data_IF_095688885322
#
_entry.id   IF_095688885322
#
_cell.length_a   1.000
_cell.length_b   1.000
_cell.length_c   1.000
_cell.angle_alpha   90.00
_cell.angle_beta   90.00
_cell.angle_gamma   90.00
#
_symmetry.space_group_name_H-M   'P 1'
#
loop_
_entity.id
_entity.type
_entity.pdbx_description
1 polymer ?
#
# COMPACT_ATOMS: atom_id res chain seq x y z
N UNK A 1 -13.82 -12.35 -10.24
CA UNK A 1 -12.54 -11.95 -10.52
C UNK A 1 -11.71 -12.09 -9.29
N UNK A 2 -11.94 -12.21 -7.86
CA UNK A 2 -11.48 -12.44 -6.76
C UNK A 2 -11.95 -13.44 -5.99
N UNK A 3 -12.98 -14.36 -6.47
CA UNK A 3 -13.50 -15.20 -5.87
C UNK A 3 -14.71 -14.90 -4.23
N UNK A 4 -15.01 -13.16 -4.88
CA UNK A 4 -15.99 -12.83 -3.47
C UNK A 4 -16.91 -12.51 -3.83
N UNK A 5 -18.29 -12.58 -3.05
CA UNK A 5 -19.71 -12.03 -3.69
C UNK A 5 -19.50 -10.54 -3.57
N UNK A 6 -20.63 -10.27 -4.57
CA UNK A 6 -20.88 -9.03 -5.50
C UNK A 6 -21.32 -7.91 -3.71
N UNK A 7 -22.33 -8.78 -3.22
CA UNK A 7 -22.85 -8.40 -1.90
C UNK A 7 -21.63 -7.64 -0.67
N UNK A 8 -20.54 -8.40 -1.15
CA UNK A 8 -18.88 -7.93 -0.20
C UNK A 8 -18.37 -7.16 -0.47
N UNK A 9 -18.54 -6.38 -1.82
CA UNK A 9 -17.72 -5.37 -2.94
C UNK A 9 -18.36 -4.27 -3.00
N UNK A 10 -17.26 -2.93 -2.32
CA UNK A 10 -17.64 -1.80 -3.29
C UNK A 10 -16.90 -1.94 -4.27
N UNK A 11 -17.14 -0.61 -5.17
CA UNK A 11 -16.30 0.17 -5.90
C UNK A 11 -16.06 1.56 -5.76
N UNK A 12 -15.06 1.84 -5.69
CA UNK A 12 -15.04 3.94 -5.37
C UNK A 12 -13.68 4.35 -6.18
N UNK A 13 -13.56 5.64 -6.73
CA UNK A 13 -12.86 6.22 -6.94
C UNK A 13 -11.23 6.39 -6.93
N UNK A 14 -10.73 5.19 -7.40
CA UNK A 14 -9.30 4.57 -6.09
C UNK A 14 -9.78 4.36 -5.02
N UNK A 15 -8.30 3.72 -4.45
CA UNK A 15 -8.73 2.84 -2.99
C UNK A 15 -8.90 4.42 -2.01
N UNK A 16 -8.43 5.87 -2.35
CA UNK A 16 -8.39 6.73 -1.54
C UNK A 16 -9.76 7.17 -1.30
N UNK A 17 -10.37 7.53 -2.14
CA UNK A 17 -12.12 7.34 -1.99
C UNK A 17 -13.40 6.44 -0.97
N UNK A 18 -12.42 4.90 -1.16
CA UNK A 18 -12.81 4.13 -0.03
C UNK A 18 -12.56 4.23 0.79
N UNK A 19 -11.32 4.40 1.50
CA UNK A 19 -10.26 5.24 2.69
C UNK A 19 -11.39 6.16 3.24
N UNK A 20 -11.85 7.27 2.64
CA UNK A 20 -12.38 8.76 3.31
C UNK A 20 -13.89 7.91 3.41
N UNK A 21 -14.67 6.94 2.95
CA UNK A 21 -15.91 6.73 2.83
C UNK A 21 -15.59 6.23 4.40
N UNK A 22 -14.26 4.74 4.96
CA UNK A 22 -14.60 4.60 6.25
C UNK A 22 -14.47 5.24 7.23
N UNK A 23 -13.52 6.73 7.00
CA UNK A 23 -13.29 7.30 8.09
C UNK A 23 -14.86 8.02 8.04
N UNK A 24 -15.76 8.14 7.22
CA UNK A 24 -16.76 9.28 7.28
C UNK A 24 -18.18 8.11 7.75
N UNK A 25 -17.69 6.68 7.76
CA UNK A 25 -18.99 6.18 8.26
C UNK A 25 -18.89 5.42 9.45
N UNK A 26 -17.17 5.60 9.83
CA UNK A 26 -17.10 4.56 11.43
C UNK A 26 -16.28 5.43 12.41
N UNK A 27 -16.06 6.51 11.89
CA UNK A 27 -15.27 7.55 12.87
C UNK A 27 -16.16 9.28 13.43
N UNK A 28 -16.55 9.22 14.21
CA UNK A 28 -17.12 10.25 14.86
C UNK A 28 -15.74 11.61 15.02
N UNK A 29 -15.74 12.63 14.24
CA UNK A 29 -15.04 13.85 14.55
C UNK A 29 -14.75 14.11 15.99
N UNK A 30 -13.59 14.67 16.12
CA UNK A 30 -13.28 15.00 17.86
C UNK A 30 -13.13 13.95 18.93
N UNK A 31 -14.34 12.60 18.72
CA UNK A 31 -14.27 11.43 19.53
C UNK A 31 -13.25 10.56 19.25
N UNK A 32 -13.71 9.85 18.27
CA UNK A 32 -12.75 8.74 17.93
C UNK A 32 -10.96 9.06 17.23
N UNK A 33 -10.29 7.78 17.46
CA UNK A 33 -8.93 7.84 16.74
C UNK A 33 -8.97 6.67 15.78
N UNK A 34 -7.86 6.30 15.22
CA UNK A 34 -7.75 5.63 14.18
C UNK A 34 -6.09 5.20 14.58
N UNK A 35 -5.43 4.00 14.68
CA UNK A 35 -4.50 3.11 14.55
C UNK A 35 -3.55 3.70 13.01
N UNK A 36 -2.40 3.76 12.80
CA UNK A 36 -1.41 3.16 11.74
C UNK A 36 -0.27 3.00 12.20
N UNK A 37 0.57 1.82 10.89
CA UNK A 37 1.44 1.42 10.84
C UNK A 37 2.40 2.85 10.54
N UNK A 38 3.63 2.97 11.27
CA UNK A 38 4.62 4.22 10.74
C UNK A 38 6.28 3.58 10.32
N UNK A 39 6.50 3.78 9.47
CA UNK A 39 6.22 4.88 8.20
C UNK A 39 4.97 3.88 7.57
N UNK A 40 4.54 4.12 6.72
CA UNK A 40 3.34 3.84 5.99
C UNK A 40 2.32 4.71 4.37
N UNK A 41 1.69 4.37 4.46
CA UNK A 41 0.82 5.64 3.11
C UNK A 41 0.60 6.68 3.53
N UNK A 42 1.09 8.06 3.18
CA UNK A 42 0.49 9.37 3.55
C UNK A 42 -1.13 9.40 3.72
N UNK A 43 -2.04 8.96 2.58
CA UNK A 43 -3.26 9.25 2.92
C UNK A 43 -3.67 8.79 3.82
N UNK A 44 -3.35 8.26 4.64
CA UNK A 44 -4.17 8.09 5.89
C UNK A 44 -4.21 9.14 6.95
N UNK A 45 -3.11 9.78 6.87
CA UNK A 45 -3.17 11.15 7.89
C UNK A 45 -3.40 12.21 6.98
N UNK A 46 -3.48 12.18 6.09
CA UNK A 46 -4.25 13.52 4.92
C UNK A 46 -5.99 12.89 5.56
N UNK A 47 -6.58 11.85 5.52
CA UNK A 47 -8.02 11.29 5.32
C UNK A 47 -7.77 11.59 7.45
N UNK A 48 -6.99 11.18 8.02
CA UNK A 48 -7.90 11.80 9.33
C UNK A 48 -7.81 12.76 9.49
N UNK A 49 -6.84 13.91 9.32
CA UNK A 49 -6.67 15.37 9.29
C UNK A 49 -8.20 15.72 8.61
N UNK A 50 -8.40 15.49 7.54
CA UNK A 50 -9.32 16.20 6.63
C UNK A 50 -10.71 15.60 7.74
N UNK A 51 -11.11 14.39 8.07
CA UNK A 51 -12.04 14.12 9.04
C UNK A 51 -12.05 14.37 10.55
N UNK A 52 -10.98 15.04 10.65
CA UNK A 52 -10.37 15.70 11.95
C UNK A 52 -10.80 14.29 13.12
N UNK A 53 -10.01 13.58 12.83
CA UNK A 53 -10.11 11.86 13.30
C UNK A 53 -8.57 12.09 13.95
N UNK A 54 -8.46 11.50 15.51
CA UNK A 54 -7.23 11.53 15.99
C UNK A 54 -6.38 10.27 14.90
N UNK A 55 -4.94 10.88 15.20
CA UNK A 55 -3.82 9.39 14.21
C UNK A 55 -3.02 9.35 15.26
N UNK A 56 -3.03 7.90 15.58
CA UNK A 56 -2.44 7.16 16.09
C UNK A 56 -0.77 6.31 15.88
N UNK A 57 0.00 6.88 15.47
CA UNK A 57 1.16 6.16 14.95
C UNK A 57 1.96 4.81 15.91
N UNK A 58 2.05 3.54 15.20
CA UNK A 58 2.99 2.72 15.87
C UNK A 58 3.58 2.65 14.78
N UNK A 59 4.68 2.59 15.58
CA UNK A 59 6.41 2.49 14.96
C UNK A 59 6.64 1.17 14.41
N UNK A 60 7.09 0.42 13.36
CA UNK A 60 7.56 -0.50 13.21
C UNK A 60 9.02 -0.54 13.33
N UNK A 61 9.18 -2.24 13.48
CA UNK A 61 10.57 -2.61 13.57
C UNK A 61 11.50 -1.36 12.33
N UNK A 62 13.08 -1.43 12.93
CA UNK A 62 14.24 -1.18 12.07
C UNK A 62 14.35 -1.99 10.89
N UNK A 63 14.09 -3.23 11.23
CA UNK A 63 14.08 -3.94 9.69
C UNK A 63 12.55 -3.86 8.80
N UNK A 64 11.79 -3.07 9.66
CA UNK A 64 9.80 -2.60 9.22
C UNK A 64 9.17 -4.37 9.29
N UNK A 65 9.52 -4.74 10.21
CA UNK A 65 9.13 -6.06 10.81
C UNK A 65 7.17 -5.26 11.43
N UNK A 66 6.33 -5.42 11.82
CA UNK A 66 5.19 -5.59 12.46
C UNK A 66 5.17 -6.20 13.84
N UNK A 67 5.26 -5.91 15.14
CA UNK A 67 4.71 -6.52 16.32
C UNK A 67 3.14 -6.18 17.10
N UNK A 68 2.63 -7.09 16.45
CA UNK A 68 0.92 -7.06 16.75
C UNK A 68 0.60 -6.44 18.29
N UNK A 69 1.86 -6.55 19.38
CA UNK A 69 1.10 -6.63 20.68
C UNK A 69 1.70 -4.47 20.40
N UNK A 70 2.17 -4.34 20.08
CA UNK A 70 2.17 -2.60 19.62
C UNK A 70 1.15 -1.69 19.35
N UNK A 71 0.18 -2.48 18.28
CA UNK A 71 -0.74 -2.38 18.06
C UNK A 71 -2.04 -2.63 19.11
N UNK A 72 -2.15 -3.74 19.16
CA UNK A 72 -2.92 -3.86 20.74
C UNK A 72 -3.09 -3.21 21.93
N UNK A 73 -1.61 -2.81 22.29
CA UNK A 73 -0.98 -2.32 23.63
C UNK A 73 -2.01 -0.55 23.54
N UNK A 74 -1.70 -0.34 22.10
CA UNK A 74 -2.23 1.14 21.87
C UNK A 74 -3.74 1.33 21.18
N UNK A 75 -4.51 0.51 21.55
CA UNK A 75 -6.04 0.36 21.69
C UNK A 75 -6.79 1.07 22.76
N UNK A 76 -7.70 1.66 22.71
CA UNK A 76 -8.45 2.45 23.54
C UNK A 76 -9.83 2.15 23.54
N UNK A 77 -10.40 3.03 24.07
CA UNK A 77 -11.87 2.97 24.11
C UNK A 77 -12.60 3.58 22.96
N UNK A 78 -11.74 4.25 22.55
CA UNK A 78 -12.10 5.31 21.23
C UNK A 78 -11.81 4.72 19.97
N UNK A 79 -10.80 3.82 19.50
CA UNK A 79 -10.28 3.19 18.90
C UNK A 79 -11.23 2.68 17.81
N UNK A 80 -11.69 3.15 16.44
CA UNK A 80 -12.58 2.89 15.63
C UNK A 80 -12.04 1.95 14.78
N UNK A 81 -10.74 1.89 14.45
CA UNK A 81 -9.97 1.44 12.43
C UNK A 81 -8.65 1.27 13.13
N UNK A 82 -8.13 0.17 12.40
CA UNK A 82 -6.61 0.10 12.64
C UNK A 82 -6.46 0.05 10.60
N UNK A 83 -5.24 0.92 10.21
CA UNK A 83 -4.65 0.84 8.94
C UNK A 83 -3.51 0.00 8.50
N UNK A 84 -3.53 -0.88 7.98
CA UNK A 84 -2.23 -1.65 8.00
C UNK A 84 -2.32 -2.03 6.59
N UNK A 85 -0.68 -1.34 5.78
CA UNK A 85 -0.60 -1.44 4.21
C UNK A 85 0.15 -2.80 4.38
N UNK A 86 0.02 -3.32 3.34
CA UNK A 86 0.82 -5.27 3.04
C UNK A 86 0.34 -5.45 1.36
N UNK A 87 1.29 -5.69 0.87
CA UNK A 87 2.58 -4.76 1.40
C UNK A 87 3.03 -3.59 1.45
N UNK A 88 3.57 -3.28 2.56
CA UNK A 88 3.93 -1.56 3.06
C UNK A 88 4.74 -0.55 1.57
N UNK A 89 3.81 0.40 1.90
CA UNK A 89 4.58 1.64 0.90
C UNK A 89 5.13 2.30 2.37
N UNK A 90 6.25 2.89 2.57
CA UNK A 90 7.11 2.48 1.17
C UNK A 90 8.16 1.92 1.36
N UNK A 91 8.34 0.83 2.41
CA UNK A 91 9.26 -0.17 2.61
C UNK A 91 9.50 -1.37 1.94
N UNK A 92 7.47 -2.30 1.23
CA UNK A 92 8.02 -2.99 0.39
C UNK A 92 7.50 -4.33 0.94
N UNK A 93 7.99 -4.70 2.26
CA UNK A 93 8.08 -5.82 2.55
C UNK A 93 5.84 -5.92 3.26
N UNK A 94 5.87 -7.29 2.85
CA UNK A 94 4.31 -7.35 3.88
C UNK A 94 4.17 -7.64 4.85
N UNK A 95 3.25 -7.67 5.62
CA UNK A 95 3.23 -8.05 7.02
C UNK A 95 2.50 -9.78 7.22
N UNK A 96 2.84 -10.60 7.85
CA UNK A 96 3.11 -11.49 8.22
C UNK A 96 1.06 -11.80 8.04
N UNK A 97 0.47 -12.53 7.93
CA UNK A 97 -0.53 -13.25 8.32
C UNK A 97 -1.07 -13.48 9.84
N UNK A 98 -0.34 -14.03 10.64
CA UNK A 98 -0.50 -14.11 11.62
C UNK A 98 -0.14 -12.95 12.51
N UNK A 99 0.44 -11.93 11.97
CA UNK A 99 0.18 -10.88 13.25
C UNK A 99 -0.91 -9.80 12.81
N UNK A 100 -1.28 -10.11 11.68
CA UNK A 100 -2.59 -9.70 11.56
C UNK A 100 -3.84 -10.45 12.00
N UNK A 101 -3.47 -11.84 12.25
CA UNK A 101 -4.40 -12.57 12.95
C UNK A 101 -4.31 -12.05 14.03
N UNK A 102 -3.18 -11.61 14.83
CA UNK A 102 -3.33 -11.30 16.38
C UNK A 102 -3.86 -10.51 16.77
N UNK A 103 -3.88 -9.10 15.87
CA UNK A 103 -4.84 -8.03 15.76
C UNK A 103 -6.50 -7.93 15.94
N UNK A 104 -6.70 -8.98 14.68
CA UNK A 104 -8.21 -9.15 14.64
C UNK A 104 -8.92 -10.19 15.61
N UNK A 105 -8.03 -11.00 16.41
CA UNK A 105 -8.36 -11.64 17.36
C UNK A 105 -8.30 -10.91 19.01
N UNK A 106 -7.44 -9.77 19.22
CA UNK A 106 -7.29 -9.21 20.08
C UNK A 106 -7.89 -7.90 20.32
N UNK A 107 -8.69 -7.51 18.98
CA UNK A 107 -9.36 -5.85 19.13
C UNK A 107 -10.61 -6.12 18.69
N UNK A 108 -11.55 -5.23 18.36
CA UNK A 108 -12.90 -5.28 18.12
C UNK A 108 -12.89 -3.76 16.94
N UNK A 109 -11.93 -3.45 16.39
CA UNK A 109 -11.88 -2.33 16.31
C UNK A 109 -11.98 -2.73 14.42
N UNK A 110 -12.41 -2.31 13.71
CA UNK A 110 -12.16 -2.79 12.01
C UNK A 110 -10.68 -2.66 11.93
N UNK A 111 -10.17 -3.99 10.79
CA UNK A 111 -8.91 -4.00 10.39
C UNK A 111 -9.06 -3.70 8.51
N UNK A 112 -8.19 -2.79 9.00
CA UNK A 112 -8.23 -2.39 7.46
C UNK A 112 -7.02 -2.78 7.01
N UNK A 113 -6.70 -3.48 6.01
CA UNK A 113 -5.96 -4.05 5.27
C UNK A 113 -5.66 -3.41 3.52
N UNK A 114 -5.02 -2.78 3.43
CA UNK A 114 -4.43 -2.05 2.02
C UNK A 114 -3.48 -2.46 1.41
N UNK A 115 -3.86 -3.72 0.47
CA UNK A 115 -3.44 -4.86 -0.36
C UNK A 115 -3.45 -3.76 -1.88
N UNK A 116 -2.96 -2.58 -1.79
CA UNK A 116 -2.15 -2.28 -3.07
C UNK A 116 -1.83 -2.38 -4.14
N UNK A 117 -1.03 -3.40 -3.81
CA UNK A 117 0.43 -4.18 -4.11
C UNK A 117 0.37 -6.01 -3.72
N UNK A 118 -0.38 -6.38 -3.64
CA UNK A 118 -0.90 -7.66 -3.90
C UNK A 118 -0.32 -8.27 -4.47
N UNK A 119 -1.20 -8.20 -5.55
CA UNK A 119 -0.89 -9.06 -6.73
C UNK A 119 0.28 -8.95 -7.00
N UNK A 120 1.05 -8.57 -6.92
CA UNK A 120 2.85 -8.52 -7.07
C UNK A 120 3.62 -9.51 -5.89
N UNK A 121 2.81 -9.68 -4.95
CA UNK A 121 3.23 -10.66 -4.29
C UNK A 121 3.13 -12.40 -4.55
N UNK A 122 3.88 -13.07 -3.82
CA UNK A 122 3.99 -14.74 -4.10
C UNK A 122 2.78 -15.57 -3.19
N UNK A 123 2.51 -14.37 -1.98
CA UNK A 123 1.71 -14.66 -0.69
C UNK A 123 0.69 -14.47 -1.02
N UNK A 124 -0.21 -15.05 -0.63
CA UNK A 124 -2.43 -14.75 -0.70
C UNK A 124 -2.83 -13.60 0.00
N UNK A 125 -3.90 -13.43 -0.85
CA UNK A 125 -4.66 -11.90 -0.07
C UNK A 125 -5.23 -12.19 1.55
N UNK A 126 -5.32 -11.23 2.23
CA UNK A 126 -6.31 -11.11 3.08
C UNK A 126 -7.83 -11.57 3.01
N UNK A 127 -7.88 -11.28 1.58
CA UNK A 127 -10.10 -11.50 0.88
C UNK A 127 -9.85 -13.17 1.64
N UNK A 128 -9.10 -13.79 1.51
CA UNK A 128 -9.76 -15.17 2.03
C UNK A 128 -9.57 -15.46 3.66
N UNK A 129 -9.55 -14.74 4.21
CA UNK A 129 -10.05 -14.75 5.28
C UNK A 129 -11.33 -13.62 6.11
N UNK A 130 -12.10 -13.25 4.93
CA UNK A 130 -12.68 -12.20 5.36
C UNK A 130 -14.28 -13.05 5.81
N UNK A 131 -14.79 -14.23 5.49
CA UNK A 131 -15.40 -14.94 5.50
C UNK A 131 -15.24 -15.31 7.70
N UNK A 132 -14.30 -15.37 8.25
CA UNK A 132 -13.46 -15.32 9.52
C UNK A 132 -13.67 -14.33 10.66
N UNK A 133 -13.97 -13.06 9.81
CA UNK A 133 -13.56 -11.95 10.60
C UNK A 133 -14.41 -10.46 9.89
N UNK A 134 -15.45 -10.56 10.53
CA UNK A 134 -16.65 -9.55 10.04
C UNK A 134 -16.17 -8.26 10.52
N UNK A 135 -14.49 -7.86 11.19
CA UNK A 135 -14.46 -6.74 10.88
C UNK A 135 -12.77 -6.36 10.32
N UNK A 136 -12.93 -7.26 9.26
CA UNK A 136 -11.92 -7.34 8.30
C UNK A 136 -12.57 -6.47 6.77
N UNK A 137 -11.68 -5.71 6.76
CA UNK A 137 -11.65 -4.80 5.48
C UNK A 137 -10.59 -5.09 4.41
N UNK A 138 -11.03 -5.43 2.89
CA UNK A 138 -9.56 -5.52 2.30
C UNK A 138 -9.42 -4.65 1.02
N UNK A 139 -8.51 -3.52 0.96
CA UNK A 139 -8.69 -2.66 -0.24
C UNK A 139 -7.93 -3.31 -1.47
N UNK A 140 -8.08 -3.28 -2.50
CA UNK A 140 -7.33 -3.33 -3.76
C UNK A 140 -7.63 -1.95 -4.83
N UNK A 141 -6.56 -2.17 -5.57
CA UNK A 141 -6.72 -1.31 -6.85
C UNK A 141 -6.11 -1.53 -8.27
N UNK A 142 -7.04 -1.23 -9.14
CA UNK A 142 -6.22 -1.53 -10.75
C UNK A 142 -5.48 -0.13 -10.90
N UNK A 143 -4.88 0.65 -10.13
CA UNK A 143 -4.05 1.27 -10.28
C UNK A 143 -2.31 0.44 -10.54
N UNK A 144 -2.04 -0.43 -10.06
CA UNK A 144 -0.77 -0.71 -9.84
C UNK A 144 -0.26 -1.93 -10.78
N UNK A 145 -0.81 -3.32 -10.33
CA UNK A 145 -0.91 -4.23 -11.28
C UNK A 145 -1.19 -4.42 -12.70
N UNK A 146 -2.81 -4.16 -12.37
CA UNK A 146 -2.90 -3.80 -14.01
C UNK A 146 -2.71 -2.40 -14.76
N UNK A 147 -1.87 -1.50 -14.11
CA UNK A 147 -1.05 -0.15 -15.03
C UNK A 147 -2.42 0.60 -15.26
N UNK A 148 -3.54 0.75 -14.75
CA UNK A 148 -4.69 1.73 -14.60
C UNK A 148 -4.66 2.63 -13.70
N UNK A 149 -3.61 3.36 -13.42
CA UNK A 149 -3.59 4.21 -12.49
C UNK A 149 -4.47 5.53 -12.84
N UNK A 150 -4.73 5.74 -14.70
CA UNK A 150 -5.39 6.75 -14.67
C UNK A 150 -7.14 7.12 -14.70
N UNK A 151 -7.72 5.64 -14.73
CA UNK A 151 -9.06 5.04 -14.78
C UNK A 151 -9.56 5.57 -13.28
N UNK A 152 -8.93 5.70 -12.41
CA UNK A 152 -9.23 5.58 -10.94
C UNK A 152 -10.34 4.21 -10.09
N UNK A 153 -9.88 3.52 -10.28
CA UNK A 153 -10.88 2.40 -9.98
C UNK A 153 -10.13 1.87 -8.78
N UNK A 154 -10.88 1.39 -7.58
CA UNK A 154 -10.63 0.69 -6.41
C UNK A 154 -11.46 -0.27 -6.51
N UNK A 155 -11.23 -0.84 -5.04
CA UNK A 155 -12.25 -2.02 -4.27
C UNK A 155 -11.65 -2.09 -3.24
N UNK A 156 -12.70 -2.14 -2.22
CA UNK A 156 -12.99 -2.70 -0.94
C UNK A 156 -13.60 -3.73 -0.90
N UNK A 157 -12.98 -4.97 -0.33
CA UNK A 157 -13.76 -6.09 0.34
C UNK A 157 -13.77 -6.24 1.59
N UNK A 158 -15.32 -6.74 2.11
CA UNK A 158 -15.27 -6.41 3.86
C UNK A 158 -17.00 -7.16 3.82
N UNK A 159 -17.36 -7.50 5.36
CA UNK A 159 -18.97 -8.09 5.36
C UNK A 159 -19.93 -7.19 4.48
N UNK A 160 -20.57 -7.67 4.07
CA UNK A 160 -22.09 -7.65 3.62
C UNK A 160 -22.49 -6.02 4.23
N UNK A 161 -22.43 -5.98 5.63
CA UNK A 161 -23.07 -5.14 6.43
C UNK A 161 -22.25 -4.00 6.45
N UNK A 162 -20.79 -3.78 6.49
CA UNK A 162 -20.24 -2.49 6.32
C UNK A 162 -20.17 -2.05 4.84
N UNK A 163 -20.45 -3.18 3.72
CA UNK A 163 -20.50 -2.91 2.28
C UNK A 163 -21.70 -1.96 2.31
N UNK A 164 -22.85 -2.60 2.90
CA UNK A 164 -24.26 -2.01 2.97
C UNK A 164 -23.99 -0.15 3.11
N UNK A 165 -23.23 -0.34 4.64
CA UNK A 165 -23.03 1.17 5.08
C UNK A 165 -22.81 2.47 4.35
N UNK A 166 -21.75 1.41 3.93
CA UNK A 166 -20.85 2.31 2.39
C UNK A 166 -21.27 2.76 1.33
N UNK A 167 -22.16 1.65 0.96
CA UNK A 167 -23.08 1.87 -0.25
C UNK A 167 -24.13 3.41 -0.21
N UNK A 168 -24.68 3.39 1.05
CA UNK A 168 -24.97 4.10 1.84
C UNK A 168 -24.85 6.00 1.50
N UNK A 169 -23.74 6.05 1.85
CA UNK A 169 -22.66 7.54 1.82
C UNK A 169 -22.23 7.55 0.71
N UNK A 170 -21.51 6.62 0.41
CA UNK A 170 -20.95 6.73 -1.15
C UNK A 170 -22.13 7.42 -1.97
N UNK A 171 -21.35 8.56 -2.97
CA UNK A 171 -21.87 8.88 -4.13
C UNK A 171 -22.52 8.31 -5.28
N UNK A 172 -23.48 8.48 -5.57
CA UNK A 172 -24.86 8.03 -6.07
C UNK A 172 -24.20 7.61 -7.42
N UNK A 173 -23.21 7.95 -8.11
CA UNK A 173 -22.64 7.58 -9.54
C UNK A 173 -20.65 8.06 -9.46
N UNK A 174 -20.69 7.35 -8.15
CA UNK A 174 -18.83 7.54 -7.96
C UNK A 174 -18.11 7.31 -8.26
N UNK A 175 -18.45 5.84 -9.43
CA UNK A 175 -17.59 5.58 -11.10
C UNK A 175 -18.04 5.95 -12.22
N UNK A 176 -17.29 6.44 -13.30
CA UNK A 176 -17.67 7.36 -14.24
C UNK A 176 -17.58 6.06 -15.16
N UNK A 177 -19.01 5.98 -16.09
CA UNK A 177 -18.95 5.16 -17.34
C UNK A 177 -17.36 4.61 -18.04
N UNK A 178 -16.87 5.62 -18.43
CA UNK A 178 -15.51 5.35 -18.89
C UNK A 178 -14.68 4.30 -18.25
N UNK A 179 -14.72 4.57 -17.07
CA UNK A 179 -14.11 3.66 -15.85
C UNK A 179 -14.35 2.39 -15.70
N UNK A 180 -15.69 2.70 -15.83
CA UNK A 180 -16.82 0.72 -15.69
C UNK A 180 -16.18 -0.11 -17.19
N UNK A 181 -16.20 0.43 -17.99
CA UNK A 181 -16.14 0.37 -19.19
C UNK A 181 -14.76 -0.61 -19.70
N UNK A 182 -13.58 0.24 -19.26
CA UNK A 182 -12.47 0.00 -19.10
C UNK A 182 -11.68 -0.88 -18.50
N UNK A 183 -12.21 -0.91 -17.05
CA UNK A 183 -12.27 -1.83 -16.03
C UNK A 183 -12.79 -3.52 -16.48
N UNK A 184 -14.09 -3.48 -17.29
CA UNK A 184 -14.19 -4.47 -17.82
C UNK A 184 -13.61 -4.97 -19.06
N UNK A 185 -13.40 -4.29 -20.16
CA UNK A 185 -12.01 -5.01 -20.95
C UNK A 185 -11.17 -5.25 -20.86
N UNK A 186 -10.46 -4.60 -19.36
CA UNK A 186 -9.36 -4.78 -18.89
C UNK A 186 -9.54 -6.45 -18.39
N UNK A 187 -10.41 -6.32 -17.33
CA UNK A 187 -10.46 -8.01 -16.08
C UNK A 187 -11.35 -8.62 -17.48
N UNK A 188 -11.89 -9.11 -18.22
CA UNK A 188 -12.05 -10.04 -19.13
C UNK A 188 -10.72 -10.49 -20.07
N UNK A 189 -9.62 -9.66 -19.96
CA UNK A 189 -8.51 -9.97 -21.01
C UNK A 189 -7.66 -10.61 -20.04
N UNK A 190 -7.39 -9.93 -18.40
CA UNK A 190 -6.61 -10.10 -17.36
C UNK A 190 -6.22 -11.86 -17.40
N UNK A 191 -5.44 -12.37 -18.10
CA UNK A 191 -4.93 -13.45 -17.68
C UNK A 191 -3.38 -13.44 -18.38
N UNK A 192 -2.46 -12.05 -18.45
CA UNK A 192 -1.11 -12.33 -18.57
C UNK A 192 -0.37 -12.40 -17.38
N UNK A 193 0.22 -13.53 -16.88
CA UNK A 193 0.66 -14.03 -16.41
C UNK A 193 2.20 -13.30 -16.40
N UNK A 194 2.75 -12.79 -17.78
CA UNK A 194 4.14 -12.41 -17.89
C UNK A 194 4.21 -11.36 -17.25
N UNK A 195 3.67 -9.94 -17.71
CA UNK A 195 3.77 -9.24 -17.13
C UNK A 195 3.94 -8.94 -15.31
N UNK A 196 3.41 -9.90 -14.59
CA UNK A 196 4.02 -10.18 -13.10
C UNK A 196 5.46 -10.62 -12.91
N UNK A 197 5.22 -11.39 -13.74
CA UNK A 197 6.70 -12.38 -13.45
C UNK A 197 8.08 -11.14 -14.39
N UNK A 198 7.78 -11.03 -15.56
CA UNK A 198 8.80 -9.48 -15.43
C UNK A 198 9.13 -8.49 -14.68
N UNK A 199 7.76 -7.96 -13.80
CA UNK A 199 7.91 -7.40 -12.43
C UNK A 199 8.89 -7.58 -11.39
N UNK A 200 8.20 -8.83 -11.18
CA UNK A 200 9.08 -9.97 -9.86
C UNK A 200 10.88 -10.17 -10.58
N UNK A 201 11.20 -10.48 -11.90
CA UNK A 201 12.68 -10.81 -12.16
C UNK A 201 13.15 -9.55 -12.43
N UNK A 202 12.82 -8.41 -12.90
CA UNK A 202 13.71 -7.20 -12.97
C UNK A 202 13.24 -6.65 -11.35
N UNK A 203 12.72 -6.68 -10.20
CA UNK A 203 12.56 -6.37 -9.08
C UNK A 203 13.97 -7.01 -8.74
N UNK A 204 14.08 -8.19 -8.69
CA UNK A 204 15.11 -9.27 -8.12
C UNK A 204 16.29 -9.08 -9.12
N UNK A 205 16.77 -8.77 -9.94
CA UNK A 205 17.69 -8.10 -11.04
C UNK A 205 18.20 -6.66 -10.16
N UNK A 206 16.84 -5.96 -10.12
CA UNK A 206 17.39 -4.67 -9.87
C UNK A 206 18.12 -4.52 -8.01
N UNK A 207 17.33 -5.06 -7.35
CA UNK A 207 17.63 -5.47 -5.87
C UNK A 207 19.44 -6.30 -5.97
N UNK A 208 19.55 -6.89 -6.72
CA UNK A 208 21.20 -7.19 -6.93
C UNK A 208 22.16 -5.93 -7.45
N UNK A 209 21.27 -5.81 -8.04
CA UNK A 209 22.61 -4.60 -9.25
C UNK A 209 22.50 -3.43 -7.86
N UNK A 210 21.94 -3.17 -7.53
CA UNK A 210 21.85 -1.95 -6.31
C UNK A 210 23.11 -1.90 -5.08
N UNK A 211 22.59 -3.31 -4.90
CA UNK A 211 22.88 -4.17 -3.67
C UNK A 211 24.92 -3.43 -3.64
N UNK A 212 25.51 -3.70 -5.38
CA UNK A 212 26.77 -3.48 -5.23
C UNK A 212 27.35 -2.08 -5.31
N UNK A 213 26.61 -0.93 -5.42
CA UNK A 213 26.99 0.10 -5.21
C UNK A 213 27.66 0.25 -3.74
N UNK A 214 29.06 0.68 -3.20
CA UNK A 214 29.29 1.10 -2.40
C UNK A 214 28.60 1.91 -1.69
N UNK A 215 28.14 2.92 -2.04
CA UNK A 215 27.25 4.13 -1.09
C UNK A 215 25.74 3.53 -0.72
N UNK A 216 25.46 2.46 -1.14
CA UNK A 216 24.29 2.01 -0.94
C UNK A 216 24.51 0.88 0.50
N UNK A 217 23.56 1.34 1.42
CA UNK A 217 23.95 0.77 2.78
C UNK A 217 23.23 -0.43 3.18
N UNK A 218 21.46 -0.52 2.04
CA UNK A 218 21.21 -1.73 2.27
C UNK A 218 19.86 -1.78 1.48
N UNK A 219 19.61 -2.90 0.63
CA UNK A 219 18.51 -2.87 0.16
C UNK A 219 17.11 -3.65 0.59
N UNK A 220 16.32 -3.37 0.66
CA UNK A 220 15.01 -3.62 1.64
C UNK A 220 14.04 -5.03 0.84
N UNK A 221 13.82 -5.83 1.36
CA UNK A 221 12.84 -7.22 0.53
C UNK A 221 11.48 -6.12 0.10
N UNK A 222 11.11 -6.71 -1.11
CA UNK A 222 9.84 -6.39 -1.56
C UNK A 222 8.97 -7.27 -2.20
N UNK A 223 7.79 -7.23 -1.87
CA UNK A 223 6.36 -7.80 -2.49
C UNK A 223 5.98 -6.64 -3.32
N UNK A 224 6.43 -5.64 -3.42
CA UNK A 224 5.88 -4.03 -4.22
C UNK A 224 6.67 -4.04 -5.51
N UNK A 225 5.57 -3.62 -6.74
CA UNK A 225 6.47 -3.15 -7.61
C UNK A 225 7.52 -1.71 -7.77
N UNK A 226 8.20 -1.71 -6.48
CA UNK A 226 9.11 -0.86 -5.83
C UNK A 226 10.10 -1.62 -4.72
N UNK A 227 11.52 -0.76 -4.90
CA UNK A 227 12.26 -1.23 -4.09
C UNK A 227 12.57 -0.33 -2.73
N UNK A 228 12.53 -0.68 -1.59
CA UNK A 228 13.57 0.74 -0.80
C UNK A 228 14.89 0.54 -0.53
N UNK A 229 16.05 1.00 -0.91
CA UNK A 229 17.31 1.47 -0.63
C UNK A 229 17.72 2.65 0.38
N UNK A 230 18.81 1.98 1.51
CA UNK A 230 19.15 3.05 2.06
C UNK A 230 20.58 3.34 1.75
N UNK A 231 21.41 4.38 1.40
CA UNK A 231 22.50 5.00 1.17
C UNK A 231 23.47 6.02 2.00
N UNK A 232 24.31 5.78 1.44
CA UNK A 232 24.95 7.03 2.60
C UNK A 232 24.35 8.32 2.74
N UNK A 233 23.83 9.13 1.32
CA UNK A 233 23.26 10.62 1.10
C UNK A 233 22.10 10.41 0.27
N UNK A 234 20.85 10.24 0.45
CA UNK A 234 20.06 10.02 -0.59
C UNK A 234 19.73 11.27 -1.16
N UNK A 235 19.88 12.25 -0.43
CA UNK A 235 19.40 13.59 -1.17
C UNK A 235 20.58 14.27 -1.87
N UNK A 236 21.44 14.16 -1.80
CA UNK A 236 22.48 14.07 -3.15
C UNK A 236 22.63 13.45 -4.37
N UNK A 237 22.82 12.16 -4.00
CA UNK A 237 21.64 10.95 -4.86
C UNK A 237 20.92 11.05 -5.97
N UNK A 238 19.70 11.29 -5.02
CA UNK A 238 18.45 12.36 -5.67
C UNK A 238 18.61 13.07 -7.04
N UNK A 239 19.40 14.07 -6.05
CA UNK A 239 19.74 15.75 -6.78
C UNK A 239 20.06 14.88 -8.20
N UNK A 240 20.81 14.55 -8.21
CA UNK A 240 21.89 13.87 -9.04
C UNK A 240 20.95 13.30 -10.40
N UNK A 241 20.02 12.19 -9.70
CA UNK A 241 19.18 11.45 -10.91
C UNK A 241 17.89 12.28 -11.75
N UNK A 242 18.25 13.21 -10.84
CA UNK A 242 16.80 14.48 -11.13
C UNK A 242 17.54 15.87 -12.48
N UNK A 243 18.95 16.06 -12.11
CA UNK A 243 19.42 16.75 -12.48
C UNK A 243 20.28 15.52 -14.59
N UNK A 244 19.60 13.93 -14.26
CA UNK A 244 19.67 13.38 -15.29
C UNK A 244 18.28 12.82 -15.75
N UNK A 245 17.58 13.42 -15.85
CA UNK A 245 15.78 12.87 -15.76
C UNK A 245 15.47 12.03 -15.12
N UNK A 246 15.90 11.53 -14.25
CA UNK A 246 15.24 10.43 -13.67
C UNK A 246 14.57 10.48 -12.24
N UNK A 247 13.52 10.32 -12.20
CA UNK A 247 12.42 10.46 -10.78
C UNK A 247 12.65 9.40 -9.97
N UNK A 248 13.11 9.29 -9.05
CA UNK A 248 12.81 8.22 -7.84
C UNK A 248 11.87 9.24 -6.77
N UNK A 249 11.94 8.35 -6.17
CA UNK A 249 11.19 8.76 -4.55
C UNK A 249 12.32 8.79 -3.00
N UNK A 250 12.47 10.05 -2.99
CA UNK A 250 13.45 10.03 -1.50
C UNK A 250 12.07 9.95 -0.49
N UNK A 251 12.90 9.31 0.76
CA UNK A 251 11.98 8.73 1.82
C UNK A 251 12.45 9.09 3.28
N UNK A 252 13.86 10.26 2.77
CA UNK A 252 14.81 10.39 4.13
C UNK A 252 14.22 11.28 5.31
N UNK A 253 12.65 11.61 5.37
CA UNK A 253 11.75 12.31 5.67
C UNK A 253 11.04 11.40 6.35
N UNK A 254 11.03 10.65 6.17
CA UNK A 254 9.41 9.40 6.67
C UNK A 254 10.05 8.46 7.84
N UNK A 255 10.01 8.21 9.01
CA UNK A 255 10.20 7.62 9.87
C UNK A 255 10.94 6.36 9.75
N UNK A 256 12.34 6.47 10.10
CA UNK A 256 13.18 4.61 10.18
C UNK A 256 13.77 4.87 8.48
N UNK A 257 13.50 5.75 7.70
CA UNK A 257 13.71 5.91 6.49
C UNK A 257 15.11 6.98 5.99
N UNK A 258 15.50 7.30 7.14
CA UNK A 258 17.04 7.80 7.13
C UNK A 258 17.70 7.83 5.75
N UNK A 259 18.21 8.63 4.87
CA UNK A 259 19.03 8.48 3.59
C UNK A 259 18.56 7.28 2.99
N UNK A 260 17.14 6.74 2.98
CA UNK A 260 16.47 5.95 1.71
C UNK A 260 15.90 6.65 0.51
N UNK A 261 15.93 5.84 -0.37
CA UNK A 261 15.54 6.36 -1.83
C UNK A 261 14.42 5.15 -2.33
N UNK A 262 13.41 5.16 -2.25
CA UNK A 262 12.27 4.21 -3.20
C UNK A 262 12.10 4.28 -4.54
N UNK A 263 12.85 3.23 -4.87
CA UNK A 263 12.77 2.97 -6.43
C UNK A 263 11.55 2.36 -7.00
N UNK A 264 10.72 2.94 -8.06
CA UNK A 264 9.78 2.15 -8.61
C UNK A 264 10.87 0.73 -9.55
N UNK A 265 10.10 -0.27 -9.96
CA UNK A 265 10.62 -0.86 -10.61
C UNK A 265 9.86 -0.81 -12.41
N UNK A 266 10.84 0.17 -13.40
CA UNK A 266 10.47 -0.19 -14.55
C UNK A 266 11.16 -1.70 -15.42
N UNK A 267 10.36 -0.69 -16.61
CA UNK A 267 10.70 -1.57 -17.94
C UNK A 267 12.52 -2.00 -17.85
N UNK A 268 13.06 -3.39 -18.15
CA UNK A 268 14.30 -3.83 -18.13
C UNK A 268 15.40 -2.48 -18.55
N UNK A 269 15.30 -1.19 -19.87
CA UNK A 269 15.72 -0.75 -20.24
C UNK A 269 15.83 0.66 -18.87
N UNK A 270 14.53 1.04 -18.59
CA UNK A 270 14.45 2.39 -17.42
C UNK A 270 15.31 1.56 -16.57
N UNK A 271 15.48 0.41 -16.07
CA UNK A 271 16.33 -0.52 -15.07
C UNK A 271 17.97 0.00 -15.04
N UNK A 272 18.03 -0.37 -16.32
CA UNK A 272 19.76 -0.38 -17.04
C UNK A 272 20.05 0.71 -16.86
N UNK A 273 18.85 1.92 -17.19
CA UNK A 273 19.29 3.38 -17.35
C UNK A 273 19.70 3.95 -15.79
N UNK A 274 18.71 3.57 -15.44
CA UNK A 274 19.02 3.94 -13.74
C UNK A 274 20.68 3.15 -12.98
N UNK A 275 20.70 2.12 -13.34
CA UNK A 275 22.14 1.44 -13.03
C UNK A 275 23.16 2.25 -13.63
N UNK A 276 22.90 2.72 -14.48
CA UNK A 276 23.86 3.18 -15.54
C UNK A 276 24.37 4.45 -15.06
N UNK A 277 23.49 4.95 -14.48
CA UNK A 277 23.62 6.74 -13.96
C UNK A 277 23.97 6.56 -12.71
N UNK A 278 23.24 5.62 -11.89
CA UNK A 278 24.20 5.53 -10.65
C UNK A 278 25.80 5.28 -10.59
N UNK A 279 26.27 4.91 -12.29
CA UNK A 279 27.59 4.42 -11.63
C UNK A 279 28.55 5.86 -12.25
N UNK A 280 27.56 6.70 -12.41
CA UNK A 280 28.32 7.80 -12.73
C UNK A 280 27.86 8.89 -11.58
N UNK A 281 27.40 9.14 -10.65
CA UNK A 281 27.24 9.58 -9.63
C UNK A 281 28.47 10.07 -9.03
N UNK A 282 28.54 11.11 -8.06
CA UNK A 282 29.80 11.63 -7.26
C UNK A 282 29.05 11.90 -5.62
N UNK A 283 29.63 11.32 -4.86
CA UNK A 283 29.60 10.89 -3.70
C UNK A 283 30.99 11.97 -2.61
#
# INVERSE_FOLDING_TARGET
>A
IKGVSVANILLGNGSDEVLDLLFRAFCEPKEDNVIMISPSYGMYKVLANLNNVELKEVMLEKDFSLDAKKIIDEVDENTKMILLCSPNNPTGNRIEFNVIKQVLENTNCLVVVDEAYIDFSEKNSCIGSLSNYNQLIVLQTLSKYYGMAGIRLGMCFASEEIVAVLNKIKPPYNVNVLTQNKAIELLEKANDKNYKQEVITQRKYLANELSKFEFVKEVYPSDANFILMRTIDANSIYNQLIKKNIIVRNRTKEPLCENCLRITVGTPSENELLLQTLKQIVL
#
